data_IF_337241062426
#
_entry.id   IF_337241062426
#
_cell.length_a   1.000
_cell.length_b   1.000
_cell.length_c   1.000
_cell.angle_alpha   90.00
_cell.angle_beta   90.00
_cell.angle_gamma   90.00
#
_symmetry.space_group_name_H-M   'P 1'
#
loop_
_entity.id
_entity.type
_entity.pdbx_description
1 polymer ?
#
# COMPACT_ATOMS: atom_id res chain seq x y z
N UNK A 1 -19.38 -4.42 15.00
CA UNK A 1 -18.60 -3.55 16.41
C UNK A 1 -17.05 -2.96 15.75
N UNK A 2 -17.01 -1.83 16.31
CA UNK A 2 -15.70 -0.88 16.21
C UNK A 2 -14.50 -1.21 16.93
N UNK A 3 -12.99 -1.32 16.15
CA UNK A 3 -12.10 -1.33 17.01
C UNK A 3 -11.30 0.07 17.27
N UNK A 4 -11.09 0.46 18.53
CA UNK A 4 -9.98 1.75 18.64
C UNK A 4 -8.37 1.13 18.88
N UNK A 5 -7.64 1.58 17.77
CA UNK A 5 -6.20 1.87 17.42
C UNK A 5 -5.43 2.76 18.05
N UNK A 6 -4.88 3.27 18.86
CA UNK A 6 -4.01 3.99 19.04
C UNK A 6 -3.49 4.63 17.93
N UNK A 7 -3.75 5.83 17.56
CA UNK A 7 -2.99 6.55 16.14
C UNK A 7 -3.91 6.48 14.70
N UNK A 8 -4.65 5.70 14.57
CA UNK A 8 -6.03 5.17 13.33
C UNK A 8 -7.02 5.78 14.26
N UNK A 9 -8.04 6.21 13.38
CA UNK A 9 -9.61 6.20 13.24
C UNK A 9 -10.03 4.81 13.64
N UNK A 10 -11.38 4.61 14.22
CA UNK A 10 -11.96 3.90 14.96
C UNK A 10 -12.49 3.00 13.29
N UNK A 11 -12.30 1.95 13.38
CA UNK A 11 -12.34 0.79 12.45
C UNK A 11 -13.33 -0.34 12.58
N UNK A 12 -14.16 -0.99 11.68
CA UNK A 12 -15.24 -1.60 11.63
C UNK A 12 -14.14 -2.89 11.95
N UNK A 13 -14.70 -3.93 12.86
CA UNK A 13 -14.06 -5.20 12.83
C UNK A 13 -13.69 -6.09 11.54
N UNK A 14 -14.90 -5.93 10.66
CA UNK A 14 -14.59 -6.52 9.10
C UNK A 14 -13.48 -6.06 7.96
N UNK A 15 -12.66 -4.93 8.93
CA UNK A 15 -12.03 -4.21 7.82
C UNK A 15 -10.57 -4.71 8.59
N UNK A 16 -10.51 -5.55 9.68
CA UNK A 16 -9.58 -5.89 10.27
C UNK A 16 -8.65 -7.01 9.34
N UNK A 17 -7.67 -7.43 9.52
CA UNK A 17 -7.49 -8.65 8.40
C UNK A 17 -7.99 -10.13 9.15
N UNK A 18 -8.46 -10.90 8.32
CA UNK A 18 -9.53 -11.82 7.86
C UNK A 18 -8.94 -12.82 9.44
N UNK A 19 -7.66 -13.04 9.58
CA UNK A 19 -7.22 -14.17 10.49
C UNK A 19 -7.50 -13.69 11.97
N UNK A 20 -8.09 -12.21 11.90
CA UNK A 20 -8.60 -12.20 13.26
C UNK A 20 -9.67 -12.58 13.42
N UNK A 21 -10.56 -12.70 12.42
CA UNK A 21 -11.97 -13.40 12.38
C UNK A 21 -12.29 -14.67 13.00
N UNK A 22 -11.37 -15.55 13.03
CA UNK A 22 -11.65 -16.79 13.61
C UNK A 22 -10.60 -16.50 14.94
N UNK A 23 -10.98 -16.88 15.91
CA UNK A 23 -10.00 -17.04 17.05
C UNK A 23 -9.54 -18.13 17.72
N UNK A 24 -9.88 -19.60 17.15
CA UNK A 24 -9.99 -20.49 17.77
C UNK A 24 -8.42 -20.60 16.36
N UNK A 25 -8.81 -20.45 15.27
CA UNK A 25 -7.71 -20.60 14.53
C UNK A 25 -6.21 -20.18 14.67
N UNK A 26 -5.36 -21.55 13.94
CA UNK A 26 -3.71 -21.22 14.29
C UNK A 26 -3.16 -19.81 13.94
N UNK A 27 -3.60 -19.33 12.80
CA UNK A 27 -3.53 -18.12 12.21
C UNK A 27 -3.48 -17.34 13.67
N UNK A 28 -4.68 -17.15 14.33
CA UNK A 28 -4.95 -16.19 14.54
C UNK A 28 -4.11 -16.11 16.13
N UNK A 29 -3.43 -17.26 16.60
CA UNK A 29 -2.41 -17.83 17.56
C UNK A 29 -1.15 -17.21 16.86
N UNK A 30 -0.64 -17.48 15.62
CA UNK A 30 0.45 -17.15 15.04
C UNK A 30 0.61 -15.69 14.91
N UNK A 31 -0.43 -14.91 14.47
CA UNK A 31 -0.67 -13.61 14.76
C UNK A 31 -0.11 -12.64 15.96
N UNK A 32 -0.84 -13.46 17.35
CA UNK A 32 -0.46 -12.83 18.69
C UNK A 32 0.57 -13.32 19.00
N UNK A 33 1.37 -14.45 18.29
CA UNK A 33 2.95 -14.50 19.19
C UNK A 33 3.70 -13.86 18.45
N UNK A 34 3.41 -13.51 16.91
CA UNK A 34 4.09 -12.49 16.46
C UNK A 34 4.10 -11.12 16.95
N UNK A 35 3.23 -10.80 17.26
CA UNK A 35 3.00 -9.34 17.67
C UNK A 35 3.30 -8.94 18.93
N UNK A 36 3.81 -10.23 20.06
CA UNK A 36 4.16 -10.46 21.31
C UNK A 36 5.68 -9.85 21.22
N UNK A 37 6.13 -10.79 20.53
CA UNK A 37 7.59 -11.08 20.05
C UNK A 37 8.15 -9.68 19.34
N UNK A 38 7.40 -9.14 18.51
CA UNK A 38 7.81 -7.89 17.79
C UNK A 38 7.88 -6.86 18.79
N UNK A 39 7.02 -6.76 20.16
CA UNK A 39 6.93 -5.94 20.88
C UNK A 39 8.38 -5.80 22.30
N UNK A 40 8.93 -7.05 21.95
CA UNK A 40 10.15 -7.30 22.46
C UNK A 40 11.54 -7.46 21.96
N UNK A 41 11.89 -7.05 20.94
CA UNK A 41 12.71 -6.92 19.97
C UNK A 41 13.67 -5.80 20.34
N UNK A 42 14.92 -5.98 19.26
CA UNK A 42 15.86 -5.00 20.05
C UNK A 42 15.46 -3.60 18.78
N UNK A 43 14.69 -4.06 18.15
CA UNK A 43 14.03 -2.88 16.98
C UNK A 43 13.14 -3.24 16.29
N UNK A 44 12.32 -2.42 15.51
CA UNK A 44 11.74 -2.72 14.19
C UNK A 44 11.88 -1.62 13.25
N UNK A 45 12.38 -2.76 11.80
CA UNK A 45 12.35 -1.97 10.73
C UNK A 45 11.36 -1.92 10.12
N UNK A 46 10.98 -0.85 9.31
CA UNK A 46 9.64 -0.27 8.84
C UNK A 46 9.39 0.24 7.60
N UNK A 47 8.82 -0.18 6.64
CA UNK A 47 8.91 0.18 5.22
C UNK A 47 8.21 1.51 4.68
N UNK A 48 8.35 2.14 5.87
CA UNK A 48 7.76 3.23 5.66
C UNK A 48 8.37 4.49 5.95
N UNK A 49 8.01 5.94 5.61
CA UNK A 49 8.49 7.05 6.54
C UNK A 49 7.57 7.97 7.06
N UNK A 50 7.92 8.92 8.14
CA UNK A 50 7.53 9.80 9.19
C UNK A 50 6.02 10.50 8.42
N UNK A 51 5.71 11.51 7.10
CA UNK A 51 5.34 11.82 6.40
C UNK A 51 3.76 11.00 6.14
N UNK A 52 4.36 9.92 5.90
CA UNK A 52 2.94 8.82 5.74
C UNK A 52 1.87 8.35 6.50
N UNK A 53 3.00 7.95 7.48
CA UNK A 53 2.11 7.45 8.76
C UNK A 53 2.22 8.23 9.96
N UNK A 54 2.34 9.69 10.04
CA UNK A 54 2.70 10.19 11.43
C UNK A 54 1.66 10.21 12.37
N UNK A 55 0.39 10.05 12.25
CA UNK A 55 -0.39 9.78 13.95
C UNK A 55 0.30 8.20 13.97
N UNK A 56 -0.35 6.89 13.53
CA UNK A 56 0.52 5.88 14.03
C UNK A 56 1.78 5.52 14.55
N UNK A 57 2.92 6.15 13.48
CA UNK A 57 4.36 6.35 14.32
C UNK A 57 4.35 7.01 15.68
N UNK A 58 3.55 8.39 15.47
CA UNK A 58 3.38 8.79 16.87
C UNK A 58 2.82 8.07 17.87
N UNK A 59 1.46 7.59 18.16
CA UNK A 59 1.25 6.73 18.61
C UNK A 59 2.13 5.60 19.48
N UNK A 60 2.82 4.86 18.23
CA UNK A 60 3.77 4.05 18.84
C UNK A 60 5.01 4.55 19.23
N UNK A 61 5.60 5.33 19.08
CA UNK A 61 6.87 5.94 19.19
C UNK A 61 6.58 6.75 20.77
N UNK A 62 5.25 6.80 21.14
CA UNK A 62 4.69 7.75 22.42
C UNK A 62 4.11 6.06 23.08
N UNK A 63 4.66 5.26 23.40
CA UNK A 63 4.60 3.88 24.33
C UNK A 63 2.40 3.23 24.04
N UNK A 64 2.22 3.96 23.11
CA UNK A 64 1.09 3.63 23.62
C UNK A 64 0.33 2.64 22.62
N UNK A 65 1.13 1.53 22.57
CA UNK A 65 0.88 0.17 21.63
C UNK A 65 1.31 -1.05 22.08
N UNK A 66 1.97 -0.66 23.41
CA UNK A 66 2.60 -2.03 24.23
C UNK A 66 2.35 -1.72 25.53
N UNK A 67 1.91 -1.90 26.05
CA UNK A 67 0.65 -1.43 27.44
C UNK A 67 1.66 -1.95 28.29
N UNK A 68 2.72 -3.44 28.50
CA UNK A 68 3.46 -4.28 29.74
C UNK A 68 4.45 -3.77 29.36
N UNK A 69 4.91 -3.18 28.25
CA UNK A 69 6.61 -2.89 28.05
C UNK A 69 7.01 -1.00 27.30
N UNK A 70 8.09 -0.62 27.32
CA UNK A 70 8.50 0.53 25.66
C UNK A 70 8.09 -0.30 24.67
N UNK A 71 8.04 0.55 24.10
CA UNK A 71 8.35 0.07 22.37
C UNK A 71 9.55 0.00 21.94
N UNK A 72 9.88 -0.87 21.40
CA UNK A 72 11.25 -0.87 20.42
C UNK A 72 11.44 0.13 19.44
N UNK A 73 12.86 0.44 19.46
CA UNK A 73 13.34 1.48 18.98
C UNK A 73 12.61 1.23 17.04
N UNK A 74 11.88 1.98 16.83
CA UNK A 74 11.22 2.22 14.93
C UNK A 74 12.39 2.79 14.07
N UNK A 75 12.77 2.10 13.12
CA UNK A 75 13.39 2.53 11.65
C UNK A 75 12.64 2.59 10.73
N UNK A 76 12.76 3.71 10.28
CA UNK A 76 11.59 3.95 9.50
C UNK A 76 12.27 4.31 7.74
N UNK A 77 12.68 3.15 7.23
CA UNK A 77 14.02 3.19 6.12
C UNK A 77 13.06 3.18 4.69
N UNK A 78 11.58 3.75 4.53
CA UNK A 78 10.99 3.37 3.09
C UNK A 78 10.79 4.96 2.70
N UNK A 79 10.42 4.68 0.94
CA UNK A 79 9.77 3.73 0.63
C UNK A 79 10.88 2.88 0.26
N UNK A 80 10.95 1.82 0.07
CA UNK A 80 12.06 0.09 -0.06
C UNK A 80 11.17 0.34 -1.04
N UNK A 81 11.45 0.36 -2.27
CA UNK A 81 10.80 -0.24 -3.44
C UNK A 81 12.11 -0.77 -4.55
N UNK A 82 11.72 -1.92 -4.95
CA UNK A 82 12.85 -2.29 -6.16
C UNK A 82 13.10 -1.47 -7.05
N UNK A 83 14.15 -0.95 -7.35
CA UNK A 83 14.67 -0.39 -8.38
C UNK A 83 15.44 -1.32 -9.33
N UNK A 84 14.39 -2.01 -10.16
CA UNK A 84 14.62 -2.65 -10.98
C UNK A 84 15.49 -2.32 -12.07
N UNK A 85 16.95 -2.12 -12.22
CA UNK A 85 17.97 -1.51 -13.31
C UNK A 85 16.88 -1.32 -14.82
N UNK A 86 16.27 -0.23 -14.74
CA UNK A 86 15.94 0.48 -15.96
C UNK A 86 16.87 0.16 -16.90
N UNK A 87 17.28 -0.96 -17.54
CA UNK A 87 18.00 -1.25 -19.07
C UNK A 87 17.19 -0.44 -20.01
N UNK A 88 17.57 0.49 -19.97
CA UNK A 88 17.70 1.42 -20.98
C UNK A 88 18.49 0.84 -22.56
N UNK A 89 17.85 -0.39 -22.91
CA UNK A 89 18.33 -0.95 -23.71
C UNK A 89 17.19 -1.51 -25.11
N UNK A 90 17.71 -1.63 -26.31
CA UNK A 90 16.49 -1.85 -27.26
C UNK A 90 15.50 -2.99 -27.60
N UNK A 91 15.54 -3.45 -26.39
CA UNK A 91 14.00 -4.05 -25.97
C UNK A 91 13.28 -4.24 -24.84
N UNK A 92 12.55 -2.84 -24.95
CA UNK A 92 11.73 -2.04 -24.42
C UNK A 92 10.34 -2.94 -24.40
N UNK A 93 9.80 -3.68 -23.51
CA UNK A 93 8.49 -4.45 -23.83
C UNK A 93 7.02 -3.75 -24.53
N UNK A 94 6.92 -4.26 -25.34
CA UNK A 94 5.68 -3.75 -26.39
C UNK A 94 4.89 -2.71 -25.24
N UNK A 95 4.09 -3.38 -24.28
CA UNK A 95 3.55 -2.92 -23.45
C UNK A 95 4.01 -0.95 -23.23
N UNK A 96 5.05 -0.74 -22.99
CA UNK A 96 6.10 0.12 -22.64
C UNK A 96 5.98 1.02 -23.79
N UNK A 97 6.34 0.26 -25.02
CA UNK A 97 6.16 1.21 -26.26
C UNK A 97 4.99 1.81 -26.67
N UNK A 98 3.59 0.88 -26.54
CA UNK A 98 2.37 1.65 -26.56
C UNK A 98 1.98 2.61 -26.14
N UNK A 99 2.73 2.56 -24.39
CA UNK A 99 2.18 2.91 -22.99
C UNK A 99 3.17 4.86 -23.48
N UNK A 100 4.20 5.06 -24.12
CA UNK A 100 4.76 6.48 -23.95
C UNK A 100 4.19 6.61 -25.67
N UNK A 101 3.39 6.09 -26.16
CA UNK A 101 2.85 6.82 -27.12
C UNK A 101 1.51 7.50 -26.95
N UNK A 102 1.09 7.21 -25.82
CA UNK A 102 -0.12 8.22 -25.04
C UNK A 102 0.32 9.14 -24.37
N UNK A 103 -1.09 10.17 -24.53
CA UNK A 103 -1.13 11.40 -23.99
C UNK A 103 -0.43 11.09 -22.54
N UNK A 104 -0.07 12.56 -21.82
CA UNK A 104 0.82 12.30 -20.15
C UNK A 104 -0.74 11.75 -19.47
N UNK A 105 -0.55 10.95 -18.52
CA UNK A 105 -1.80 11.32 -17.63
C UNK A 105 -3.15 10.85 -17.99
N UNK A 106 -2.77 9.50 -19.06
CA UNK A 106 -4.24 9.65 -19.65
C UNK A 106 -4.44 8.19 -20.02
N UNK A 107 -3.82 7.20 -19.40
CA UNK A 107 -4.05 5.57 -19.15
C UNK A 107 -4.00 5.26 -17.76
N UNK A 108 -5.01 4.52 -17.72
CA UNK A 108 -5.52 3.72 -16.17
C UNK A 108 -4.32 2.75 -16.25
N UNK A 109 -3.69 2.25 -15.48
CA UNK A 109 -2.94 0.91 -15.22
C UNK A 109 -3.68 0.40 -14.07
N UNK A 110 -4.24 -1.21 -14.24
CA UNK A 110 -4.98 -1.74 -13.65
C UNK A 110 -4.04 -3.01 -13.26
N UNK A 111 -3.69 -2.81 -12.40
CA UNK A 111 -3.03 -3.93 -11.38
C UNK A 111 -3.44 -4.45 -9.77
N UNK A 112 -3.21 -5.64 -9.57
CA UNK A 112 -3.97 -5.85 -8.04
C UNK A 112 -2.92 -7.14 -7.60
N UNK A 113 -1.45 -6.81 -8.02
CA UNK A 113 -0.46 -8.32 -7.18
C UNK A 113 -0.42 -9.05 -7.74
N UNK A 114 0.31 -10.26 -7.12
CA UNK A 114 0.02 -11.40 -7.27
C UNK A 114 -0.90 -12.51 -6.57
N UNK A 115 -1.31 -12.12 -5.41
CA UNK A 115 -1.81 -13.24 -4.20
C UNK A 115 -3.06 -13.29 -4.44
N UNK A 116 -4.04 -11.78 -4.33
CA UNK A 116 -5.65 -12.35 -5.00
C UNK A 116 -6.09 -13.14 -5.82
N UNK A 117 -7.35 -13.22 -6.24
CA UNK A 117 -8.13 -14.22 -7.01
C UNK A 117 -9.37 -13.20 -7.68
N UNK A 118 -10.01 -13.46 -8.61
CA UNK A 118 -11.45 -13.32 -9.32
C UNK A 118 -12.30 -14.26 -9.55
N UNK A 119 -13.52 -14.20 -9.48
CA UNK A 119 -14.38 -15.19 -10.40
C UNK A 119 -14.60 -14.43 -11.93
N UNK A 120 -14.76 -15.35 -12.48
CA UNK A 120 -15.01 -14.60 -14.19
C UNK A 120 -16.22 -13.70 -14.16
N UNK A 121 -17.10 -13.57 -13.60
CA UNK A 121 -18.36 -12.71 -13.22
C UNK A 121 -17.05 -11.46 -12.82
N UNK A 122 -16.71 -11.52 -12.02
CA UNK A 122 -15.76 -10.14 -11.31
C UNK A 122 -15.46 -9.47 -12.74
N UNK A 123 -14.23 -10.02 -13.07
CA UNK A 123 -13.77 -10.04 -14.50
C UNK A 123 -14.42 -9.44 -15.80
N UNK A 124 -15.41 -10.06 -15.78
CA UNK A 124 -16.45 -9.22 -16.77
C UNK A 124 -17.16 -8.02 -16.71
N UNK A 125 -17.40 -7.76 -15.26
CA UNK A 125 -17.80 -6.49 -14.84
C UNK A 125 -16.52 -5.44 -14.91
N UNK A 126 -15.36 -5.44 -14.68
CA UNK A 126 -14.16 -5.11 -15.06
C UNK A 126 -13.91 -4.63 -16.31
N UNK A 127 -13.99 -5.53 -17.00
CA UNK A 127 -14.09 -5.93 -18.53
C UNK A 127 -14.77 -4.58 -19.24
N UNK A 128 -16.23 -4.76 -18.85
CA UNK A 128 -16.83 -4.17 -18.84
C UNK A 128 -16.94 -2.60 -18.67
N UNK A 129 -16.48 -2.45 -17.20
CA UNK A 129 -16.27 -0.97 -16.81
C UNK A 129 -15.49 -0.50 -17.31
N UNK A 130 -14.14 -0.90 -17.84
CA UNK A 130 -12.93 -0.29 -18.03
C UNK A 130 -13.73 0.18 -19.83
N UNK A 131 -13.97 -0.70 -20.65
CA UNK A 131 -14.49 -0.17 -21.76
C UNK A 131 -15.26 0.81 -21.90
N UNK A 132 -16.40 0.94 -20.78
CA UNK A 132 -17.89 1.89 -21.07
C UNK A 132 -17.00 3.25 -20.13
N UNK A 133 -15.89 3.01 -19.45
CA UNK A 133 -15.24 4.46 -19.28
C UNK A 133 -14.98 5.17 -20.41
N UNK A 134 -14.27 4.42 -21.71
CA UNK A 134 -13.88 5.12 -22.90
C UNK A 134 -12.33 5.56 -22.37
N UNK A 135 -11.53 5.27 -21.20
CA UNK A 135 -10.16 5.97 -20.63
C UNK A 135 -9.51 4.44 -21.36
N UNK A 136 -8.36 4.50 -21.79
CA UNK A 136 -7.19 3.82 -22.36
C UNK A 136 -6.71 3.30 -20.64
N UNK A 137 -6.61 1.98 -21.14
CA UNK A 137 -6.20 1.20 -20.02
C UNK A 137 -4.90 0.18 -20.10
N UNK A 138 -4.31 0.01 -19.28
CA UNK A 138 -3.23 -1.13 -19.17
C UNK A 138 -3.82 -2.19 -18.03
N UNK A 139 -4.20 -3.16 -18.59
CA UNK A 139 -4.54 -4.72 -17.76
C UNK A 139 -3.55 -5.97 -17.29
N UNK A 140 -2.81 -6.29 -16.62
CA UNK A 140 -1.77 -7.22 -15.95
C UNK A 140 -2.52 -8.56 -16.28
N UNK A 141 -2.56 -9.29 -17.15
CA UNK A 141 -2.81 -10.44 -17.37
C UNK A 141 -2.82 -11.86 -16.66
N UNK A 142 -1.94 -11.48 -16.15
CA UNK A 142 -2.09 -12.41 -14.43
C UNK A 142 -3.18 -12.26 -13.77
N UNK A 143 -4.37 -12.45 -14.07
CA UNK A 143 -5.39 -11.85 -13.46
C UNK A 143 -5.80 -12.95 -12.77
N UNK A 144 -5.15 -12.54 -11.04
CA UNK A 144 -6.20 -12.85 -9.85
C UNK A 144 -5.59 -11.48 -9.32
N UNK A 145 -6.55 -10.69 -8.36
CA UNK A 145 -6.79 -9.76 -7.84
C UNK A 145 -7.66 -8.19 -7.91
N UNK A 146 -7.50 -7.10 -7.00
CA UNK A 146 -8.37 -6.61 -6.49
C UNK A 146 -7.94 -4.61 -6.76
N UNK A 147 -9.36 -3.75 -7.44
CA UNK A 147 -9.13 -2.24 -6.62
C UNK A 147 -10.19 -2.02 -5.95
N UNK A 148 -9.81 -0.84 -4.93
CA UNK A 148 -11.23 -0.75 -3.72
C UNK A 148 -12.45 -0.13 -5.01
N UNK A 149 -13.37 -0.80 -4.92
CA UNK A 149 -14.52 -0.57 -5.29
C UNK A 149 -15.86 -0.81 -4.42
N UNK A 150 -16.63 -0.19 -4.47
CA UNK A 150 -17.92 -0.44 -3.72
C UNK A 150 -18.53 -1.88 -4.39
N UNK A 151 -18.84 -3.00 -3.29
CA UNK A 151 -18.84 -4.14 -3.77
C UNK A 151 -20.94 -4.45 -3.64
N UNK A 152 -21.42 -4.82 -3.95
CA UNK A 152 -22.90 -5.05 -4.27
C UNK A 152 -23.04 -6.30 -2.98
N UNK A 153 -24.06 -6.61 -2.61
CA UNK A 153 -24.30 -7.13 -1.35
C UNK A 153 -24.16 -8.67 -1.72
N UNK A 154 -23.88 -8.96 -3.30
CA UNK A 154 -23.16 -10.08 -3.51
C UNK A 154 -22.03 -10.12 -3.48
N UNK A 155 -20.85 -8.80 -2.69
CA UNK A 155 -19.67 -8.66 -2.86
C UNK A 155 -18.86 -8.73 -4.45
N UNK A 156 -19.30 -8.56 -5.39
CA UNK A 156 -19.25 -7.93 -6.52
C UNK A 156 -19.25 -6.77 -6.80
N UNK A 157 -18.42 -5.96 -7.58
CA UNK A 157 -17.97 -4.65 -8.24
C UNK A 157 -18.85 -4.44 -9.86
N UNK A 158 -19.83 -3.85 -9.92
CA UNK A 158 -20.13 -3.88 -10.85
C UNK A 158 -19.48 -3.02 -12.12
N UNK A 159 -19.60 -3.04 -13.26
CA UNK A 159 -19.06 -2.50 -14.54
C UNK A 159 -19.66 -0.65 -14.32
N UNK A 160 -20.82 -0.66 -14.20
CA UNK A 160 -21.41 0.65 -14.02
C UNK A 160 -20.45 1.39 -12.92
N UNK A 161 -20.06 1.19 -11.95
CA UNK A 161 -19.56 1.50 -10.23
C UNK A 161 -18.11 1.72 -11.16
N UNK A 162 -17.56 0.70 -11.50
CA UNK A 162 -16.37 0.74 -12.24
C UNK A 162 -16.15 1.80 -13.81
N UNK A 163 -16.89 1.99 -14.15
CA UNK A 163 -16.90 2.89 -15.09
C UNK A 163 -16.60 4.38 -14.49
N UNK A 164 -17.50 4.36 -13.52
CA UNK A 164 -17.71 5.79 -12.73
C UNK A 164 -16.57 6.26 -12.08
N UNK A 165 -16.07 5.10 -11.60
CA UNK A 165 -14.80 5.70 -10.72
C UNK A 165 -13.95 5.71 -11.51
N UNK A 166 -13.44 5.18 -12.37
CA UNK A 166 -12.64 5.35 -13.69
C UNK A 166 -12.33 6.57 -13.96
N UNK A 167 -13.99 7.00 -14.68
CA UNK A 167 -14.36 8.39 -15.35
C UNK A 167 -14.01 9.34 -14.47
N UNK A 168 -14.67 9.58 -12.98
CA UNK A 168 -14.16 10.60 -11.95
C UNK A 168 -13.03 10.84 -11.49
N UNK A 169 -11.79 9.41 -11.09
CA UNK A 169 -10.56 9.76 -11.52
C UNK A 169 -9.51 10.64 -12.48
N UNK A 170 -10.19 10.27 -13.75
CA UNK A 170 -8.80 10.62 -14.85
C UNK A 170 -9.70 12.63 -15.11
N UNK A 171 -11.16 12.54 -15.32
CA UNK A 171 -11.54 13.54 -15.95
C UNK A 171 -12.28 14.46 -15.07
N UNK A 172 -12.57 14.46 -13.40
CA UNK A 172 -13.06 15.35 -13.06
C UNK A 172 -12.28 16.25 -12.22
N UNK A 173 -12.43 17.13 -11.35
CA UNK A 173 -11.79 17.80 -10.60
C UNK A 173 -11.51 17.06 -9.37
N UNK A 174 -12.39 16.41 -8.86
CA UNK A 174 -12.26 15.72 -7.56
C UNK A 174 -10.87 14.88 -7.56
N UNK A 175 -10.75 13.72 -8.51
CA UNK A 175 -10.21 13.24 -9.43
C UNK A 175 -8.30 14.25 -10.06
N UNK A 176 -8.36 14.90 -10.29
CA UNK A 176 -7.52 16.26 -9.99
C UNK A 176 -6.58 16.11 -8.97
N UNK A 177 -7.40 16.30 -8.19
CA UNK A 177 -7.11 16.93 -6.29
C UNK A 177 -6.13 15.27 -5.93
N UNK A 178 -6.75 14.53 -6.34
CA UNK A 178 -6.26 12.67 -5.72
C UNK A 178 -5.06 12.97 -6.55
N UNK A 179 -4.84 13.41 -7.71
CA UNK A 179 -3.61 13.20 -8.15
C UNK A 179 -2.17 13.84 -8.36
N UNK A 180 -2.95 15.12 -7.34
CA UNK A 180 -2.07 16.22 -7.26
C UNK A 180 -1.54 16.04 -5.74
N UNK A 181 -2.66 14.99 -4.97
CA UNK A 181 -2.16 15.11 -3.72
C UNK A 181 -1.51 13.71 -3.10
N UNK A 182 -1.31 12.44 -4.48
CA UNK A 182 -0.45 11.53 -4.72
C UNK A 182 0.63 12.10 -5.06
N UNK A 183 0.67 13.14 -5.74
CA UNK A 183 2.23 13.77 -6.35
C UNK A 183 2.94 14.03 -5.51
N UNK A 184 2.23 14.99 -4.65
CA UNK A 184 2.79 15.46 -2.85
C UNK A 184 3.87 14.69 -2.78
N UNK A 185 2.79 13.54 -2.33
CA UNK A 185 3.35 12.43 -1.07
C UNK A 185 4.40 11.51 -1.92
N UNK A 186 4.66 11.47 -3.38
CA UNK A 186 5.46 11.22 -3.91
C UNK A 186 7.00 11.55 -3.95
N UNK A 187 6.83 13.26 -3.93
CA UNK A 187 7.70 13.96 -3.56
C UNK A 187 8.53 13.77 -2.21
N UNK A 188 7.07 13.84 -1.39
CA UNK A 188 7.48 13.47 0.11
C UNK A 188 8.17 12.16 0.47
N UNK A 189 7.98 11.13 -0.46
CA UNK A 189 8.74 10.29 -0.21
C UNK A 189 10.07 9.68 -1.06
N UNK A 190 10.04 10.75 -1.96
CA UNK A 190 11.69 10.93 -2.40
C UNK A 190 12.48 11.59 -1.68
N UNK A 191 12.09 11.90 -1.32
CA UNK A 191 13.10 13.51 0.00
C UNK A 191 13.43 12.54 1.69
N UNK A 192 12.62 11.51 1.85
CA UNK A 192 12.71 10.72 2.80
C UNK A 192 13.71 10.02 2.51
N UNK A 193 13.88 9.22 1.20
CA UNK A 193 15.21 8.29 0.84
C UNK A 193 16.17 8.81 0.15
N UNK A 194 16.16 10.18 -0.44
CA UNK A 194 17.68 10.77 -0.91
C UNK A 194 18.17 11.30 0.45
N UNK A 195 19.66 12.01 -0.23
CA UNK A 195 20.68 12.10 0.77
C UNK A 195 20.56 12.88 1.74
N UNK A 196 20.29 12.64 3.25
CA UNK A 196 20.00 13.63 4.44
C UNK A 196 18.80 13.02 4.74
N UNK A 197 18.06 12.12 4.01
CA UNK A 197 16.40 12.32 4.11
C UNK A 197 16.41 11.39 5.32
N UNK A 198 15.16 11.29 5.89
CA UNK A 198 14.94 10.99 6.98
C UNK A 198 14.71 9.25 7.26
N UNK A 199 14.70 8.49 5.81
CA UNK A 199 14.85 7.48 5.83
C UNK A 199 16.64 6.68 5.87
N UNK A 200 17.05 7.17 5.08
CA UNK A 200 18.56 7.21 4.81
C UNK A 200 19.21 7.44 6.46
N UNK A 201 18.85 8.25 7.20
CA UNK A 201 19.30 8.66 8.27
C UNK A 201 18.73 7.51 9.54
N UNK A 202 17.67 6.90 9.47
CA UNK A 202 17.04 5.93 10.26
C UNK A 202 17.41 4.42 9.81
N UNK A 203 18.23 4.58 8.31
CA UNK A 203 19.18 3.73 7.67
C UNK A 203 20.70 3.69 8.43
N UNK A 204 21.22 4.84 9.00
CA UNK A 204 22.32 4.96 9.28
C UNK A 204 22.25 4.44 10.60
N UNK A 205 21.83 4.96 11.95
CA UNK A 205 21.04 4.79 12.92
C UNK A 205 21.17 3.39 13.37
N UNK A 206 19.71 2.69 12.68
CA UNK A 206 20.57 1.11 12.49
C UNK A 206 21.85 0.40 12.26
N UNK A 207 22.25 0.75 11.52
CA UNK A 207 23.71 0.21 11.20
C UNK A 207 24.24 0.64 12.54
N UNK A 208 24.57 1.52 12.44
CA UNK A 208 25.30 1.82 13.93
C UNK A 208 25.11 1.09 15.33
N UNK A 209 23.50 0.96 15.61
CA UNK A 209 23.28 0.16 16.50
C UNK A 209 24.05 -1.09 16.30
N UNK A 210 24.43 -1.82 15.09
CA UNK A 210 24.81 -3.23 15.29
C UNK A 210 26.20 -3.10 15.25
N UNK A 211 27.35 -1.89 14.89
CA UNK A 211 28.81 -1.82 15.29
C UNK A 211 28.74 -1.53 16.62
N UNK A 212 27.66 -1.04 17.47
CA UNK A 212 27.98 -0.26 18.67
C UNK A 212 27.81 -1.49 19.90
N UNK A 213 27.09 -2.89 19.60
CA UNK A 213 26.44 -3.95 20.36
C UNK A 213 27.44 -4.97 20.02
N UNK A 214 28.38 -5.04 19.47
CA UNK A 214 29.52 -5.95 19.66
C UNK A 214 30.39 -5.65 20.77
N UNK A 215 30.30 -5.96 21.90
CA UNK A 215 31.22 -6.75 22.72
C UNK A 215 30.82 -7.95 23.69
#
# INVERSE_FOLDING_TARGET
MLVDIPGLPPLPASDMMKSMSDRSAKVYENFLNTATHMAKSNGLIVNTFDLLERKALGALRDGKCVPDGPTPPIFCIGPSISSSNIQDGENQHECLNWLNLQPSQSVVFLCFGSMGSFSAKQLQEIAVGLENSGQRAVLAKELKVALAVNESEDGLVSAAELEKRVRELMVSEAGKEVREKVSAMRDAAMAAVEEGGSAQVALAELAQSWVTTTC
#
